data_IF_038214759872
#
_entry.id   IF_038214759872
#
_cell.length_a   1.000
_cell.length_b   1.000
_cell.length_c   1.000
_cell.angle_alpha   90.00
_cell.angle_beta   90.00
_cell.angle_gamma   90.00
#
_symmetry.space_group_name_H-M   'P 1'
#
loop_
_entity.id
_entity.type
_entity.pdbx_description
1 polymer ?
#
# COMPACT_ATOMS: atom_id res chain seq x y z
N UNK A 1 -3.68 4.56 -7.49
CA UNK A 1 -1.96 4.66 -7.81
C UNK A 1 -1.79 3.61 -8.87
N UNK A 2 -2.19 4.39 -10.59
CA UNK A 2 -2.19 3.39 -12.00
C UNK A 2 -0.72 3.21 -11.76
N UNK A 3 -0.56 2.81 -12.90
CA UNK A 3 0.46 2.35 -14.08
C UNK A 3 1.14 3.59 -14.01
N UNK A 4 0.40 4.52 -14.59
CA UNK A 4 0.74 6.05 -15.38
C UNK A 4 1.93 6.62 -14.26
N UNK A 5 0.82 6.64 -12.95
CA UNK A 5 1.84 6.98 -11.60
C UNK A 5 3.53 6.28 -11.61
N UNK A 6 3.49 5.31 -11.49
CA UNK A 6 4.59 3.96 -11.56
C UNK A 6 5.70 4.54 -12.37
N UNK A 7 5.07 4.98 -13.58
CA UNK A 7 6.26 5.79 -15.03
C UNK A 7 6.72 6.89 -14.43
N UNK A 8 5.96 8.12 -13.60
CA UNK A 8 6.30 8.99 -13.16
C UNK A 8 7.30 9.13 -12.05
N UNK A 9 7.01 8.19 -11.30
CA UNK A 9 7.66 8.02 -10.22
C UNK A 9 9.02 7.74 -10.94
N UNK A 10 8.96 6.24 -11.13
CA UNK A 10 10.37 5.80 -11.47
C UNK A 10 11.29 7.28 -12.26
N UNK A 11 10.28 7.74 -13.20
CA UNK A 11 11.57 9.00 -13.75
C UNK A 11 11.92 10.32 -13.11
N UNK A 12 11.52 9.97 -11.90
CA UNK A 12 11.94 10.84 -11.02
C UNK A 12 12.06 10.97 -9.98
N UNK A 13 12.26 9.72 -9.16
CA UNK A 13 13.03 9.05 -8.21
C UNK A 13 13.76 8.06 -8.21
N UNK A 14 14.12 7.45 -9.76
CA UNK A 14 14.48 6.20 -9.75
C UNK A 14 15.57 6.08 -9.02
N UNK A 15 16.87 6.71 -8.73
CA UNK A 15 18.23 6.58 -7.88
C UNK A 15 17.25 6.45 -6.19
N UNK A 16 16.74 7.16 -6.02
CA UNK A 16 15.75 7.16 -4.33
C UNK A 16 14.92 5.41 -4.45
N UNK A 17 14.79 4.97 -5.32
CA UNK A 17 13.93 3.80 -5.69
C UNK A 17 14.43 2.26 -6.21
N UNK A 18 15.77 2.28 -5.81
CA UNK A 18 16.81 1.47 -5.71
C UNK A 18 16.73 0.78 -4.62
N UNK A 19 16.90 -0.76 -4.62
CA UNK A 19 16.65 -1.83 -3.66
C UNK A 19 15.06 -1.58 -3.17
N UNK A 20 14.23 0.00 -3.47
CA UNK A 20 12.29 -0.71 -2.95
C UNK A 20 11.60 -1.57 -3.35
N UNK A 21 10.94 -2.24 -3.59
CA UNK A 21 10.06 -2.53 -4.03
C UNK A 21 8.67 -1.86 -4.24
N UNK A 22 8.49 -1.37 -5.07
CA UNK A 22 7.25 -0.11 -5.37
C UNK A 22 6.04 -1.07 -5.85
N UNK A 23 5.07 -1.15 -5.15
CA UNK A 23 3.53 -2.14 -5.51
C UNK A 23 2.39 -1.37 -6.03
N UNK A 24 2.30 -1.33 -7.16
CA UNK A 24 0.70 -0.63 -7.30
C UNK A 24 -0.36 -1.02 -7.54
N UNK A 25 -1.17 -1.48 -5.92
CA UNK A 25 -2.45 -1.28 -5.90
C UNK A 25 -3.84 -1.26 -7.32
N UNK A 26 -3.50 -0.41 -8.19
CA UNK A 26 -4.43 -0.42 -9.30
C UNK A 26 -5.83 -0.39 -8.56
N UNK A 27 -5.65 0.75 -7.92
CA UNK A 27 -7.25 1.33 -7.39
C UNK A 27 -7.29 2.70 -8.17
N UNK A 28 -8.72 2.90 -8.64
CA UNK A 28 -8.97 3.86 -9.34
C UNK A 28 -9.21 5.38 -8.54
N UNK A 29 -9.26 6.48 -8.84
CA UNK A 29 -9.02 7.98 -8.32
C UNK A 29 -10.76 8.38 -7.98
N UNK A 30 -11.83 6.90 -8.07
CA UNK A 30 -12.98 7.65 -8.25
C UNK A 30 -13.75 7.83 -6.82
N UNK A 31 -12.99 7.75 -5.74
CA UNK A 31 -13.34 7.48 -3.76
C UNK A 31 -12.98 9.15 -3.58
N UNK A 32 -14.25 9.16 -2.57
CA UNK A 32 -14.19 10.34 -1.06
C UNK A 32 -12.94 10.51 -0.58
N UNK A 33 -11.99 11.25 0.19
CA UNK A 33 -11.65 11.00 1.30
C UNK A 33 -12.20 10.27 2.52
N UNK A 34 -11.54 8.85 2.56
CA UNK A 34 -11.75 7.97 3.93
C UNK A 34 -13.34 7.37 3.60
N UNK A 35 -13.57 7.73 2.35
CA UNK A 35 -14.65 6.43 2.18
C UNK A 35 -14.75 5.33 2.09
N UNK A 36 -15.48 4.36 2.75
CA UNK A 36 -15.68 2.87 3.59
C UNK A 36 -14.90 2.17 2.61
N UNK A 37 -15.85 2.32 1.36
CA UNK A 37 -15.25 1.36 0.62
C UNK A 37 -13.99 1.43 -0.36
N UNK A 38 -13.20 2.38 -0.11
CA UNK A 38 -12.07 2.91 -0.69
C UNK A 38 -10.75 1.94 0.41
N UNK A 39 -11.61 2.16 1.95
CA UNK A 39 -11.00 1.45 2.88
C UNK A 39 -10.41 0.10 2.92
N UNK A 40 -12.08 -0.27 2.68
CA UNK A 40 -11.82 -1.88 2.70
C UNK A 40 -11.47 -2.47 1.63
N UNK A 41 -11.10 -1.96 0.46
CA UNK A 41 -10.76 -2.41 -1.06
C UNK A 41 -9.31 -2.56 -0.51
N UNK A 42 -8.50 -0.97 0.13
CA UNK A 42 -7.18 -0.83 0.44
C UNK A 42 -6.91 -1.97 1.63
N UNK A 43 -7.42 -2.08 2.57
CA UNK A 43 -7.27 -3.34 3.50
C UNK A 43 -7.01 -4.49 2.95
N UNK A 44 -7.77 -5.19 1.62
CA UNK A 44 -7.69 -6.12 1.01
C UNK A 44 -6.88 -6.64 0.17
N UNK A 45 -6.41 -5.32 -0.60
CA UNK A 45 -5.27 -5.69 -1.75
C UNK A 45 -4.01 -5.62 -1.05
N UNK A 46 -4.06 -4.95 0.10
CA UNK A 46 -2.58 -4.39 0.63
C UNK A 46 -2.48 -5.76 1.28
N UNK A 47 -3.11 -6.39 2.39
CA UNK A 47 -3.11 -7.69 3.11
C UNK A 47 -2.01 -8.88 2.51
N UNK A 48 -2.48 -8.58 1.43
CA UNK A 48 -1.19 -9.52 0.15
C UNK A 48 0.22 -9.46 0.10
N UNK A 49 0.53 -7.92 0.92
CA UNK A 49 2.01 -7.68 0.39
C UNK A 49 2.73 -7.60 2.02
N UNK A 50 1.74 -7.24 3.09
CA UNK A 50 1.93 -7.08 4.27
C UNK A 50 2.25 -8.75 4.98
N UNK A 51 2.17 -9.90 3.98
CA UNK A 51 2.54 -10.81 5.02
C UNK A 51 3.66 -11.39 5.40
N UNK A 52 5.09 -10.40 5.37
CA UNK A 52 6.20 -11.05 5.81
C UNK A 52 6.42 -9.58 7.11
N UNK A 53 5.49 -8.84 7.69
CA UNK A 53 5.12 -8.22 8.33
C UNK A 53 4.21 -8.17 9.89
N UNK A 54 4.17 -9.84 9.87
CA UNK A 54 3.79 -10.36 11.25
C UNK A 54 4.67 -10.34 12.06
N UNK A 55 5.21 -9.18 12.62
CA UNK A 55 6.07 -8.97 13.51
C UNK A 55 5.35 -8.97 14.69
N UNK A 56 5.37 -9.81 15.81
CA UNK A 56 4.51 -9.88 16.80
C UNK A 56 3.50 -8.90 17.41
N UNK A 57 2.26 -9.14 17.01
CA UNK A 57 1.62 -8.38 18.25
C UNK A 57 1.49 -8.84 19.68
N UNK A 58 2.28 -7.73 20.26
CA UNK A 58 2.88 -8.33 21.75
C UNK A 58 1.09 -8.33 22.17
N UNK A 59 1.15 -9.53 22.73
CA UNK A 59 -0.31 -9.80 23.80
C UNK A 59 -0.64 -8.43 24.44
N UNK A 60 -2.01 -8.38 23.90
CA UNK A 60 -2.68 -7.01 25.19
C UNK A 60 -2.56 -7.59 26.46
N UNK A 61 -1.71 -6.73 27.24
CA UNK A 61 -1.47 -7.12 28.67
C UNK A 61 -2.97 -7.45 29.59
N UNK A 62 -3.52 -8.79 29.69
CA UNK A 62 -4.31 -8.76 30.80
C UNK A 62 -3.92 -8.20 32.22
N UNK A 63 -4.66 -7.38 32.43
CA UNK A 63 -5.34 -7.42 34.55
C UNK A 63 -6.20 -8.24 34.65
#
# INVERSE_FOLDING_TARGET
>A
MERAHRAKLQRRFGKHLKGKRVICLDIPDDYAFMQPELVALLEKKVARFLLPLREKVPPAGGG
#
